data_IF_136832683802
#
_entry.id   IF_136832683802
#
_cell.length_a   1.000
_cell.length_b   1.000
_cell.length_c   1.000
_cell.angle_alpha   90.00
_cell.angle_beta   90.00
_cell.angle_gamma   90.00
#
_symmetry.space_group_name_H-M   'P 1'
#
loop_
_entity.id
_entity.type
_entity.pdbx_description
1 polymer ?
#
# COMPACT_ATOMS: atom_id res chain seq x y z
N UNK A 1 -8.86 10.19 -24.63
CA UNK A 1 -8.89 8.52 -24.63
C UNK A 1 -8.00 8.13 -23.12
N UNK A 2 -8.19 7.41 -22.63
CA UNK A 2 -7.55 6.77 -20.94
C UNK A 2 -6.79 5.54 -21.79
N UNK A 3 -5.32 6.26 -21.96
CA UNK A 3 -4.62 4.92 -22.51
C UNK A 3 -4.56 3.71 -21.84
N UNK A 4 -4.50 2.61 -22.72
CA UNK A 4 -4.41 0.94 -21.74
C UNK A 4 -3.12 1.51 -21.09
N UNK A 5 -2.19 1.74 -21.06
CA UNK A 5 -0.37 2.21 -20.41
C UNK A 5 -1.24 2.36 -19.01
N UNK A 6 -2.08 3.35 -18.60
CA UNK A 6 -2.85 4.28 -17.45
C UNK A 6 -3.35 2.64 -16.81
N UNK A 7 -3.92 2.04 -17.25
CA UNK A 7 -4.92 1.18 -16.49
C UNK A 7 -3.98 0.17 -16.12
N UNK A 8 -2.61 -0.46 -16.56
CA UNK A 8 -1.80 -1.83 -16.20
C UNK A 8 -0.96 -0.89 -15.12
N UNK A 9 -0.55 0.52 -15.40
CA UNK A 9 0.33 0.96 -14.26
C UNK A 9 -0.62 0.86 -13.00
N UNK A 10 -2.18 1.48 -13.15
CA UNK A 10 -2.58 1.72 -11.92
C UNK A 10 -2.58 0.22 -11.21
N UNK A 11 -2.82 -1.10 -11.92
CA UNK A 11 -3.18 -2.12 -11.50
C UNK A 11 -1.83 -2.79 -11.24
N UNK A 12 -0.74 -2.47 -11.17
CA UNK A 12 1.07 -2.89 -10.60
C UNK A 12 1.10 -2.11 -9.89
N UNK A 13 0.21 -0.55 -9.09
CA UNK A 13 0.75 0.15 -8.43
C UNK A 13 0.13 -0.45 -6.83
N UNK A 14 -1.44 -0.86 -7.24
CA UNK A 14 -2.39 -1.59 -6.07
C UNK A 14 -1.40 -2.70 -5.98
N UNK A 15 -1.30 -3.53 -6.71
CA UNK A 15 -0.44 -5.18 -6.26
C UNK A 15 0.70 -4.65 -5.82
N UNK A 16 1.81 -3.74 -6.39
CA UNK A 16 2.90 -3.24 -5.27
C UNK A 16 2.63 -2.68 -3.95
N UNK A 17 1.46 -2.56 -3.94
CA UNK A 17 1.52 -1.47 -2.08
C UNK A 17 1.20 -2.34 -1.34
N UNK A 18 -0.19 -3.62 -1.85
CA UNK A 18 -0.78 -4.68 -1.52
C UNK A 18 0.74 -5.77 -0.72
N UNK A 19 1.52 -6.53 -1.94
CA UNK A 19 2.79 -6.82 -1.72
C UNK A 19 3.88 -5.82 -0.45
N UNK A 20 3.99 -4.60 -0.72
CA UNK A 20 4.60 -3.91 0.65
C UNK A 20 3.98 -3.99 1.57
N UNK A 21 2.63 -3.61 1.97
CA UNK A 21 2.03 -4.03 2.89
C UNK A 21 2.09 -5.28 3.39
N UNK A 22 2.05 -6.64 3.22
CA UNK A 22 2.25 -7.96 3.29
C UNK A 22 3.83 -8.33 3.59
N UNK A 23 4.91 -7.16 3.04
CA UNK A 23 5.88 -7.22 3.28
C UNK A 23 6.22 -6.77 4.77
N UNK A 24 5.69 -5.81 5.26
CA UNK A 24 6.10 -5.03 6.40
C UNK A 24 5.28 -5.96 7.32
N UNK A 25 3.94 -6.24 7.38
CA UNK A 25 3.29 -7.21 8.55
C UNK A 25 4.30 -8.60 8.74
N UNK A 26 4.74 -8.85 7.65
CA UNK A 26 5.62 -10.25 7.56
C UNK A 26 7.12 -10.05 8.75
N UNK A 27 7.53 -9.08 8.35
CA UNK A 27 9.24 -8.53 8.61
C UNK A 27 8.44 -8.53 10.39
N UNK A 28 7.45 -7.52 10.73
CA UNK A 28 6.55 -7.17 11.74
C UNK A 28 6.87 -8.13 13.07
N UNK A 29 5.96 -9.24 12.23
CA UNK A 29 5.68 -10.38 13.43
C UNK A 29 6.90 -10.94 13.08
N UNK A 30 8.26 -11.44 12.35
CA UNK A 30 8.80 -12.15 11.94
C UNK A 30 9.97 -11.77 13.37
N UNK A 31 10.18 -9.90 13.44
CA UNK A 31 10.89 -9.33 14.61
C UNK A 31 10.35 -9.17 15.68
N UNK A 32 8.89 -9.59 16.35
CA UNK A 32 8.05 -9.55 16.95
C UNK A 32 7.73 -8.29 17.49
N UNK A 33 8.25 -7.37 16.40
CA UNK A 33 7.60 -5.83 16.64
C UNK A 33 8.97 -5.32 17.56
N UNK A 34 10.20 -5.59 17.38
CA UNK A 34 11.36 -5.45 18.58
C UNK A 34 11.71 -3.88 18.19
N UNK A 35 11.32 -3.44 16.50
CA UNK A 35 11.44 -1.97 16.45
C UNK A 35 11.03 -0.93 18.18
N UNK A 36 11.87 0.36 17.72
CA UNK A 36 11.39 1.66 18.39
C UNK A 36 10.19 1.97 18.25
N UNK A 37 9.44 2.50 19.60
CA UNK A 37 8.23 3.25 19.46
C UNK A 37 7.86 4.36 18.05
N UNK A 38 9.32 4.89 17.48
CA UNK A 38 9.27 6.00 16.24
C UNK A 38 9.07 4.86 15.06
N UNK A 39 9.67 3.82 15.01
CA UNK A 39 9.74 2.77 14.22
C UNK A 39 8.00 2.17 13.87
N UNK A 40 7.72 1.90 14.99
CA UNK A 40 6.15 1.44 14.63
C UNK A 40 5.09 2.44 14.56
N UNK A 41 5.13 3.21 14.92
CA UNK A 41 4.58 4.51 14.52
C UNK A 41 4.33 5.17 13.13
N UNK A 42 5.74 4.86 12.55
CA UNK A 42 6.34 5.38 10.96
C UNK A 42 5.94 4.05 10.27
N UNK A 43 6.34 2.53 10.41
CA UNK A 43 4.93 1.46 9.42
C UNK A 43 3.65 1.48 9.57
N UNK A 44 3.26 1.97 11.24
CA UNK A 44 1.80 2.07 11.14
C UNK A 44 0.86 3.01 9.88
N UNK A 45 1.83 4.19 10.22
CA UNK A 45 0.81 5.39 9.18
C UNK A 45 1.98 5.33 7.82
N UNK A 46 2.52 4.54 7.16
CA UNK A 46 2.79 3.99 5.82
C UNK A 46 2.23 2.66 5.52
N UNK A 47 1.96 1.95 6.61
CA UNK A 47 0.33 0.91 5.75
C UNK A 47 -0.91 1.78 5.83
N UNK A 48 -1.07 2.62 6.20
CA UNK A 48 -2.52 3.17 6.59
C UNK A 48 -2.20 4.42 5.21
N UNK A 49 -1.00 4.88 4.77
CA UNK A 49 -1.22 5.24 3.25
C UNK A 49 -1.17 4.87 2.24
N UNK A 50 -0.69 3.51 2.12
CA UNK A 50 -0.90 2.40 0.87
C UNK A 50 -2.18 2.25 1.06
N UNK A 51 -2.84 1.50 2.00
CA UNK A 51 -4.15 1.06 1.94
C UNK A 51 -5.27 2.30 1.69
N UNK A 52 -4.79 3.95 1.81
CA UNK A 52 -5.88 4.69 1.50
C UNK A 52 -4.95 5.24 -0.32
N UNK A 53 -3.72 4.79 -0.52
CA UNK A 53 -3.64 5.03 -2.06
C UNK A 53 -4.08 4.04 -2.45
N UNK A 54 -3.98 2.62 -1.98
CA UNK A 54 -4.72 1.77 -3.31
C UNK A 54 -6.28 2.39 -3.12
N UNK A 55 -6.89 2.08 -1.82
CA UNK A 55 -8.85 2.91 -2.24
C UNK A 55 -9.09 3.38 -2.76
N UNK A 56 -7.92 4.73 -2.76
CA UNK A 56 -8.05 5.77 -3.73
C UNK A 56 -8.07 5.81 -5.15
N UNK A 57 -6.91 4.83 -5.40
CA UNK A 57 -6.79 4.92 -6.88
C UNK A 57 -7.52 3.35 -6.92
N UNK A 58 -8.53 2.87 -6.65
CA UNK A 58 -9.75 1.67 -6.87
C UNK A 58 -10.93 2.90 -6.79
N UNK A 59 -11.50 3.33 -6.41
CA UNK A 59 -12.25 4.47 -5.90
C UNK A 59 -12.75 4.84 -7.20
N UNK A 60 -11.62 5.71 -8.34
CA UNK A 60 -11.50 6.36 -8.98
C UNK A 60 -11.23 5.84 -10.12
N UNK A 61 -12.27 4.30 -10.44
CA UNK A 61 -13.21 3.92 -11.92
C UNK A 61 -14.41 3.98 -11.15
N UNK A 62 -15.06 4.73 -10.70
CA UNK A 62 -16.44 4.39 -10.06
C UNK A 62 -17.21 6.65 -10.44
N UNK A 63 -16.33 7.07 -10.50
CA UNK A 63 -16.53 8.94 -10.99
C UNK A 63 -16.51 9.30 -12.16
N UNK A 64 -15.88 8.29 -13.02
CA UNK A 64 -15.90 8.41 -14.35
C UNK A 64 -16.37 7.38 -15.10
#
# INVERSE_FOLDING_TARGET
MKSPISHLIRSLVIAANILFILWILFNGMNENWSGTPVEKVSYSSLVVLLILNAYLLSRRRRSE
#
